data_IF_473847171928
#
_entry.id   IF_473847171928
#
_cell.length_a   1.000
_cell.length_b   1.000
_cell.length_c   1.000
_cell.angle_alpha   90.00
_cell.angle_beta   90.00
_cell.angle_gamma   90.00
#
_symmetry.space_group_name_H-M   'P 1'
#
loop_
_entity.id
_entity.type
_entity.pdbx_description
1 polymer ?
#
# COMPACT_ATOMS: atom_id res chain seq x y z
N UNK A 1 -11.52 15.03 5.52
CA UNK A 1 -10.27 14.66 5.60
C UNK A 1 -10.16 13.57 6.80
N UNK A 2 -10.56 12.34 6.58
CA UNK A 2 -11.18 11.43 7.51
C UNK A 2 -10.79 11.64 8.94
N UNK A 3 -9.92 12.20 9.57
CA UNK A 3 -9.57 13.06 10.80
C UNK A 3 -10.01 14.31 11.49
N UNK A 4 -10.37 14.86 10.34
CA UNK A 4 -11.24 16.21 11.13
C UNK A 4 -12.27 15.83 11.10
N UNK A 5 -13.03 14.90 10.45
CA UNK A 5 -14.21 14.45 10.19
C UNK A 5 -14.82 13.95 12.09
N UNK A 6 -13.69 12.67 12.70
CA UNK A 6 -13.53 12.34 13.33
C UNK A 6 -13.24 13.19 15.01
N UNK A 7 -12.99 14.45 14.71
CA UNK A 7 -13.22 15.66 15.31
C UNK A 7 -11.76 15.42 16.34
N UNK A 8 -10.53 15.30 15.52
CA UNK A 8 -8.82 14.67 16.20
C UNK A 8 -8.23 16.14 16.29
N UNK A 9 -7.53 16.47 17.16
CA UNK A 9 -7.26 17.94 16.92
C UNK A 9 -5.73 18.00 16.30
N UNK A 10 -5.68 17.70 15.08
CA UNK A 10 -4.48 17.36 13.99
C UNK A 10 -4.45 18.90 13.92
N UNK A 11 -2.97 19.59 13.80
CA UNK A 11 -2.77 20.40 13.02
C UNK A 11 -1.80 20.25 11.71
N UNK A 12 -1.30 21.40 11.10
CA UNK A 12 -0.72 20.87 9.28
C UNK A 12 0.30 20.63 10.41
N UNK A 13 1.07 21.01 11.43
CA UNK A 13 2.66 20.68 11.69
C UNK A 13 2.75 19.12 12.14
N UNK A 14 1.94 18.31 12.52
CA UNK A 14 1.95 16.77 12.65
C UNK A 14 1.47 16.36 11.47
N UNK A 15 1.19 16.81 10.49
CA UNK A 15 1.00 16.12 9.31
C UNK A 15 2.18 16.04 8.16
N UNK A 16 2.74 17.14 8.35
CA UNK A 16 3.83 17.74 8.17
C UNK A 16 5.07 16.53 8.53
N UNK A 17 4.96 16.47 10.01
CA UNK A 17 5.97 15.37 10.30
C UNK A 17 5.78 14.00 9.90
N UNK A 18 4.47 13.67 10.18
CA UNK A 18 4.31 12.67 9.28
C UNK A 18 4.96 12.23 7.86
N UNK A 19 4.30 13.23 6.52
CA UNK A 19 4.90 13.57 5.67
C UNK A 19 6.65 13.26 5.20
N UNK A 20 7.28 13.94 6.24
CA UNK A 20 8.96 13.74 6.51
C UNK A 20 9.45 12.78 6.57
N UNK A 21 8.68 11.83 7.98
CA UNK A 21 9.18 10.56 8.27
C UNK A 21 8.67 9.60 6.88
N UNK A 22 8.09 9.84 5.77
CA UNK A 22 7.55 8.90 4.91
C UNK A 22 8.36 9.13 3.91
N UNK A 23 8.88 10.51 3.48
CA UNK A 23 9.60 11.32 2.48
C UNK A 23 11.47 10.31 2.95
N UNK A 24 11.74 10.42 4.39
CA UNK A 24 12.91 9.24 4.87
C UNK A 24 12.47 8.17 4.99
N UNK A 25 11.66 7.51 4.17
CA UNK A 25 11.24 6.08 4.36
C UNK A 25 11.57 5.08 5.38
N UNK A 26 10.99 5.97 6.66
CA UNK A 26 11.29 5.69 8.16
C UNK A 26 10.63 4.31 8.43
N UNK A 27 9.51 3.89 7.70
CA UNK A 27 8.68 2.79 7.40
C UNK A 27 7.97 2.73 5.85
N UNK A 28 7.83 1.51 5.89
CA UNK A 28 7.76 1.10 4.36
C UNK A 28 7.12 -0.39 4.19
N UNK A 29 5.94 -0.94 3.24
CA UNK A 29 5.75 -1.64 2.96
C UNK A 29 4.51 -2.79 3.87
N UNK A 30 4.81 -1.79 5.02
CA UNK A 30 3.71 -2.27 6.09
C UNK A 30 2.77 -1.36 6.98
N UNK A 31 1.19 -1.98 7.09
CA UNK A 31 0.24 -1.15 7.26
C UNK A 31 0.07 -0.63 8.68
N UNK A 32 0.80 -1.63 9.15
CA UNK A 32 1.18 -1.39 10.95
C UNK A 32 1.88 -0.98 11.52
N UNK A 33 3.10 -0.59 10.84
CA UNK A 33 3.82 0.04 10.49
C UNK A 33 3.83 1.78 10.43
N UNK A 34 2.78 1.81 9.35
CA UNK A 34 2.30 2.99 9.11
C UNK A 34 1.30 3.42 10.14
N UNK A 35 0.69 2.32 10.70
CA UNK A 35 -0.26 3.07 11.69
C UNK A 35 0.13 3.47 13.21
N UNK A 36 1.49 2.72 13.20
CA UNK A 36 2.16 3.54 14.53
C UNK A 36 2.54 4.65 14.37
N UNK A 37 3.56 5.02 13.45
CA UNK A 37 4.27 6.24 13.22
C UNK A 37 3.01 7.29 12.67
N UNK A 38 1.75 7.14 11.89
CA UNK A 38 0.98 8.05 12.23
C UNK A 38 0.46 8.21 12.98
N UNK A 39 0.10 7.03 14.16
CA UNK A 39 -0.33 7.17 15.01
C UNK A 39 0.70 8.18 16.33
N UNK A 40 2.00 8.13 16.32
CA UNK A 40 2.79 8.98 16.94
C UNK A 40 2.97 10.46 16.60
N UNK A 41 2.88 10.55 15.36
CA UNK A 41 2.92 11.92 14.88
C UNK A 41 1.65 13.00 14.92
N UNK A 42 0.63 12.31 14.93
CA UNK A 42 -0.75 12.96 14.47
C UNK A 42 -1.25 13.09 15.91
N UNK A 43 -1.04 12.41 16.84
CA UNK A 43 -1.92 12.29 18.25
C UNK A 43 -1.23 12.63 19.50
N UNK A 44 -1.05 13.80 20.03
CA UNK A 44 -0.51 14.53 21.02
C UNK A 44 -0.93 14.30 22.08
N UNK A 45 -2.50 13.46 22.65
CA UNK A 45 -3.11 13.68 23.85
C UNK A 45 -3.47 12.02 23.48
N UNK A 46 -2.96 10.82 24.73
CA UNK A 46 -3.73 9.64 24.54
C UNK A 46 -5.20 9.72 24.72
N UNK A 47 -6.01 10.60 25.12
CA UNK A 47 -7.46 10.59 24.90
C UNK A 47 -7.39 10.84 23.87
N UNK A 48 -6.72 10.66 22.66
CA UNK A 48 -7.17 11.16 21.44
C UNK A 48 -7.26 10.03 20.21
N UNK A 49 -6.28 8.40 21.22
CA UNK A 49 -6.75 7.64 20.59
C UNK A 49 -7.51 6.26 20.42
N UNK A 50 -8.73 6.10 20.73
CA UNK A 50 -9.76 6.04 20.59
C UNK A 50 -10.39 6.75 18.76
N UNK A 51 -10.32 7.84 19.07
CA UNK A 51 -10.84 8.53 17.55
C UNK A 51 -9.71 8.14 16.89
N UNK A 52 -8.76 8.49 17.16
CA UNK A 52 -7.61 7.84 15.67
C UNK A 52 -7.69 6.26 15.02
N UNK A 53 -7.82 5.41 16.46
CA UNK A 53 -8.18 4.47 15.97
C UNK A 53 -9.48 3.84 15.29
N UNK A 54 -10.39 4.59 14.90
CA UNK A 54 -11.60 4.32 14.52
C UNK A 54 -11.67 4.92 13.06
N UNK A 55 -10.83 6.42 12.89
CA UNK A 55 -10.39 7.11 11.75
C UNK A 55 -9.80 6.40 11.07
N UNK A 56 -8.90 6.29 11.32
CA UNK A 56 -7.41 4.74 10.66
C UNK A 56 -8.30 3.53 10.39
N UNK A 57 -8.84 3.05 10.79
CA UNK A 57 -9.64 1.39 10.37
C UNK A 57 -11.06 2.20 9.25
N UNK A 58 -11.56 3.16 9.34
CA UNK A 58 -12.37 3.72 8.54
C UNK A 58 -11.66 4.10 7.14
N UNK A 59 -10.62 4.68 7.33
CA UNK A 59 -9.66 4.88 6.20
C UNK A 59 -9.19 3.82 5.66
N UNK A 60 -8.77 2.77 6.38
CA UNK A 60 -7.92 1.30 5.64
C UNK A 60 -9.07 0.36 5.34
N UNK A 61 -10.24 0.51 5.44
CA UNK A 61 -11.68 -0.56 5.17
C UNK A 61 -11.54 0.09 3.58
N UNK A 62 -11.49 1.29 3.49
CA UNK A 62 -11.71 1.79 1.96
C UNK A 62 -10.61 2.02 1.08
N UNK A 63 -9.38 1.66 1.76
CA UNK A 63 -8.32 1.34 0.82
C UNK A 63 -8.03 0.02 0.18
N UNK A 64 -8.83 -1.09 1.00
CA UNK A 64 -8.78 -2.53 1.49
C UNK A 64 -9.49 -2.71 -0.02
N UNK A 65 -10.71 -2.18 -0.11
CA UNK A 65 -11.68 -2.14 -1.41
C UNK A 65 -11.27 -1.22 -2.71
N UNK A 66 -10.28 -0.08 -2.18
CA UNK A 66 -9.54 0.07 -3.21
C UNK A 66 -8.35 -0.94 -4.14
N UNK A 67 -7.77 -1.57 -3.32
CA UNK A 67 -6.70 -2.43 -3.99
C UNK A 67 -7.12 -3.74 -4.54
N UNK A 68 -8.57 -3.90 -3.85
CA UNK A 68 -9.41 -5.45 -4.40
C UNK A 68 -10.04 -5.06 -5.57
N UNK A 69 -10.49 -3.62 -5.67
CA UNK A 69 -11.18 -3.13 -7.05
C UNK A 69 -9.72 -3.03 -8.44
N UNK A 70 -8.58 -2.50 -7.53
CA UNK A 70 -7.48 -1.84 -8.38
C UNK A 70 -7.34 -3.18 -9.08
N UNK A 71 -6.73 -4.93 -8.56
CA UNK A 71 -6.58 -6.06 -9.07
C UNK A 71 -7.55 -6.86 -9.55
N UNK A 72 -9.06 -6.62 -9.99
CA UNK A 72 -9.50 -7.18 -10.63
C UNK A 72 -9.85 -6.39 -11.47
N UNK A 73 -9.69 -5.03 -11.81
CA UNK A 73 -9.63 -4.50 -13.58
C UNK A 73 -8.25 -4.47 -14.03
N UNK A 74 -7.31 -4.94 -13.42
CA UNK A 74 -6.00 -4.88 -14.40
C UNK A 74 -5.74 -6.15 -15.42
N UNK A 75 -6.11 -5.37 -17.26
CA UNK A 75 -6.36 -6.48 -18.07
C UNK A 75 -4.99 -6.90 -18.07
N UNK A 76 -5.13 -8.56 -18.66
CA UNK A 76 -4.13 -9.44 -18.10
C UNK A 76 -3.01 -9.03 -20.16
N UNK A 77 -3.29 -8.46 -21.08
CA UNK A 77 -2.65 -8.39 -22.15
C UNK A 77 -1.78 -6.65 -21.81
N UNK A 78 -2.48 -6.06 -20.74
CA UNK A 78 -1.49 -4.99 -20.32
C UNK A 78 -0.64 -5.32 -19.82
N UNK A 79 -1.12 -6.12 -18.22
CA UNK A 79 0.07 -6.96 -17.08
C UNK A 79 0.99 -7.45 -18.42
N UNK A 80 0.98 -8.55 -19.00
CA UNK A 80 1.85 -9.31 -20.04
C UNK A 80 3.20 -8.08 -20.35
N UNK A 81 2.45 -7.05 -21.30
CA UNK A 81 3.34 -5.86 -21.59
C UNK A 81 4.03 -5.16 -20.56
N UNK A 82 3.69 -5.12 -19.55
CA UNK A 82 4.82 -4.71 -18.38
C UNK A 82 5.42 -5.46 -18.11
N UNK A 83 5.30 -6.66 -17.57
CA UNK A 83 6.38 -7.48 -17.43
C UNK A 83 7.60 -7.93 -18.29
N UNK A 84 6.54 -7.61 -19.42
CA UNK A 84 7.99 -7.79 -20.65
C UNK A 84 8.85 -6.69 -20.91
N UNK A 85 8.15 -5.54 -20.42
CA UNK A 85 8.81 -4.39 -20.04
C UNK A 85 10.04 -4.02 -18.83
N UNK A 86 9.62 -4.88 -18.13
CA UNK A 86 10.40 -4.59 -17.26
C UNK A 86 11.62 -5.38 -17.20
N UNK A 87 11.40 -6.91 -17.83
CA UNK A 87 12.68 -7.94 -18.16
C UNK A 87 13.54 -7.73 -19.39
N UNK A 88 15.20 -7.46 -18.98
CA UNK A 88 15.91 -7.54 -19.77
C UNK A 88 16.26 -8.43 -20.78
N UNK A 89 16.62 -8.65 -22.19
CA UNK A 89 16.50 -9.31 -22.95
C UNK A 89 17.01 -11.03 -22.40
N UNK A 90 18.14 -10.45 -21.74
CA UNK A 90 19.05 -12.04 -20.95
C UNK A 90 17.92 -12.72 -20.01
N UNK A 91 17.03 -12.04 -19.40
CA UNK A 91 16.01 -12.41 -18.43
C UNK A 91 14.87 -13.20 -18.84
N UNK A 92 14.58 -12.17 -20.16
CA UNK A 92 13.61 -12.88 -20.76
C UNK A 92 13.98 -14.28 -21.29
N UNK A 93 15.17 -14.61 -21.80
CA UNK A 93 15.47 -15.79 -22.37
C UNK A 93 15.62 -16.84 -21.22
N UNK A 94 15.62 -16.64 -20.71
CA UNK A 94 16.13 -17.13 -19.02
C UNK A 94 14.45 -17.50 -18.37
N UNK A 95 13.54 -16.80 -18.30
CA UNK A 95 12.49 -17.20 -18.03
C UNK A 95 11.40 -17.85 -19.06
N UNK A 96 12.28 -17.80 -20.41
CA UNK A 96 11.40 -18.76 -21.36
C UNK A 96 12.03 -20.18 -21.45
N UNK A 97 13.27 -20.26 -20.81
CA UNK A 97 13.68 -21.63 -20.87
C UNK A 97 13.65 -22.47 -19.34
N UNK A 98 12.69 -21.44 -18.19
CA UNK A 98 12.81 -22.10 -17.18
C UNK A 98 11.52 -22.39 -17.12
N UNK A 99 10.21 -22.65 -18.34
CA UNK A 99 8.74 -22.31 -17.73
C UNK A 99 7.65 -21.38 -18.33
N UNK A 100 8.67 -20.15 -19.07
CA UNK A 100 7.82 -19.16 -19.39
C UNK A 100 6.75 -18.41 -18.78
N UNK A 101 6.64 -16.98 -19.29
CA UNK A 101 6.02 -15.72 -18.52
C UNK A 101 5.10 -16.41 -17.99
N UNK A 102 4.33 -17.51 -18.66
CA UNK A 102 3.12 -18.09 -18.27
C UNK A 102 2.77 -18.20 -16.54
N UNK A 103 4.10 -19.36 -16.38
CA UNK A 103 4.28 -19.98 -15.19
C UNK A 103 4.94 -18.68 -13.93
N UNK A 104 5.33 -17.63 -14.06
CA UNK A 104 5.79 -16.67 -13.18
C UNK A 104 4.47 -15.44 -13.01
N UNK A 105 3.22 -15.78 -14.46
CA UNK A 105 1.96 -15.27 -14.18
C UNK A 105 0.85 -16.25 -13.74
N UNK A 106 1.76 -17.28 -13.32
CA UNK A 106 0.31 -18.27 -12.71
C UNK A 106 1.20 -18.47 -10.82
N UNK A 107 2.15 -18.51 -10.68
CA UNK A 107 2.93 -17.83 -9.20
C UNK A 107 2.09 -16.46 -8.77
N UNK A 108 1.90 -15.74 -9.66
CA UNK A 108 1.60 -14.08 -9.52
C UNK A 108 0.59 -14.20 -9.10
N UNK A 109 -0.43 -14.92 -9.70
CA UNK A 109 -1.87 -15.05 -9.12
C UNK A 109 -2.58 -15.64 -7.77
N UNK A 110 -1.65 -16.91 -7.94
CA UNK A 110 -1.78 -17.99 -6.79
C UNK A 110 -1.35 -16.97 -5.38
N UNK A 111 0.07 -16.23 -5.55
CA UNK A 111 0.23 -14.77 -4.40
C UNK A 111 -1.30 -14.19 -4.07
N UNK A 112 -1.81 -13.90 -4.84
CA UNK A 112 -2.63 -12.74 -5.08
C UNK A 112 -4.16 -13.41 -4.56
N UNK A 113 -4.43 -14.68 -4.54
CA UNK A 113 -5.73 -15.40 -4.13
C UNK A 113 -5.23 -15.77 -2.84
N UNK A 114 -3.98 -16.25 -1.92
CA UNK A 114 -3.48 -16.25 -0.64
C UNK A 114 -3.81 -15.53 0.19
#
# INVERSE_FOLDING_TARGET
MTLKEERLPVSFTELFSLLECLKKNIVFGKVEDFYYLSRLCLVKDEKNFDKFDKAFAKYFENVEIIDDLALYQIPDEWLRKQLESMLSDEEKARIEALGGLEKLMEEFRNRMEE
#
